data_IF_607656184068
#
_entry.id   IF_607656184068
#
_cell.length_a   1.000
_cell.length_b   1.000
_cell.length_c   1.000
_cell.angle_alpha   90.00
_cell.angle_beta   90.00
_cell.angle_gamma   90.00
#
_symmetry.space_group_name_H-M   'P 1'
#
loop_
_entity.id
_entity.type
_entity.pdbx_description
1 polymer ?
#
# COMPACT_ATOMS: atom_id res chain seq x y z
N UNK A 1 -1.75 -3.67 -10.95
CA UNK A 1 -2.49 -2.95 -10.08
C UNK A 1 -2.41 -2.86 -8.73
N UNK A 2 -2.15 -3.71 -8.43
CA UNK A 2 -1.46 -3.84 -6.55
C UNK A 2 -0.69 -2.95 -5.84
N UNK A 3 0.35 -2.03 -6.76
CA UNK A 3 1.04 -1.16 -6.17
C UNK A 3 0.23 -0.04 -6.49
N UNK A 4 -0.68 0.25 -6.94
CA UNK A 4 -1.94 1.69 -6.82
C UNK A 4 -3.02 1.40 -5.18
N UNK A 5 -3.34 0.10 -5.36
CA UNK A 5 -3.84 -0.22 -4.13
C UNK A 5 -3.30 0.12 -2.72
N UNK A 6 -2.04 -0.41 -3.08
CA UNK A 6 -1.32 -0.57 -1.93
C UNK A 6 -0.57 1.52 -1.32
N UNK A 7 -0.64 2.11 -1.99
CA UNK A 7 -0.31 3.47 -1.95
C UNK A 7 -2.15 4.47 -1.91
N UNK A 8 -3.16 3.73 -2.28
CA UNK A 8 -4.64 3.93 -1.94
C UNK A 8 -4.61 3.70 0.17
N UNK A 9 -3.94 2.38 -0.19
CA UNK A 9 -4.27 2.08 1.10
C UNK A 9 -2.91 2.68 2.33
N UNK A 10 -2.37 3.13 2.08
CA UNK A 10 -0.80 4.12 2.47
C UNK A 10 -1.61 5.61 2.38
N UNK A 11 -2.23 6.15 1.73
CA UNK A 11 -2.69 7.63 1.83
C UNK A 11 -3.62 7.29 3.16
N UNK A 12 -4.88 6.37 2.53
CA UNK A 12 -6.57 6.04 3.39
C UNK A 12 -5.61 6.17 4.92
N UNK A 13 -4.61 5.40 5.24
CA UNK A 13 -4.11 4.85 6.19
C UNK A 13 -3.26 6.50 7.16
N UNK A 14 -2.97 7.10 6.25
CA UNK A 14 -2.67 8.58 6.72
C UNK A 14 -3.23 9.33 7.36
N UNK A 15 -4.61 9.64 6.70
CA UNK A 15 -5.47 10.52 6.68
C UNK A 15 -6.40 9.79 8.00
N UNK A 16 -6.73 8.43 8.17
CA UNK A 16 -6.97 8.12 9.22
C UNK A 16 -6.51 8.56 10.97
N UNK A 17 -5.39 9.18 10.97
CA UNK A 17 -4.26 9.24 12.34
C UNK A 17 -4.69 10.70 12.07
N UNK A 18 -5.39 11.97 11.40
CA UNK A 18 -5.36 13.29 11.03
C UNK A 18 -6.46 13.14 11.78
N UNK A 19 -7.83 12.26 11.52
CA UNK A 19 -9.21 12.57 12.09
C UNK A 19 -9.32 11.89 12.88
N UNK A 20 -8.68 11.25 13.82
CA UNK A 20 -9.26 10.00 14.65
C UNK A 20 -8.11 10.57 16.25
N UNK A 21 -9.17 11.39 16.75
CA UNK A 21 -8.38 11.51 18.31
C UNK A 21 -7.86 10.38 18.83
N UNK A 22 -6.52 10.91 19.59
CA UNK A 22 -5.55 10.21 20.04
C UNK A 22 -5.31 8.77 20.75
N UNK A 23 -7.11 8.81 21.42
CA UNK A 23 -6.94 7.52 22.07
C UNK A 23 -7.60 6.47 21.40
N UNK A 24 -8.27 6.44 20.21
CA UNK A 24 -8.18 5.28 19.24
C UNK A 24 -7.20 5.17 18.44
N UNK A 25 -6.24 5.77 18.55
CA UNK A 25 -4.20 5.45 17.63
C UNK A 25 -3.33 4.86 18.44
N UNK A 26 -3.98 4.93 19.97
CA UNK A 26 -2.40 4.17 20.87
C UNK A 26 -2.15 3.07 20.41
N UNK A 27 -3.11 2.62 19.30
CA UNK A 27 -3.45 0.70 19.56
C UNK A 27 -2.49 0.27 18.69
N UNK A 28 -1.53 -0.42 19.06
CA UNK A 28 -0.66 -1.85 18.20
C UNK A 28 -1.48 -2.88 17.47
N UNK A 29 -3.03 -2.79 17.81
CA UNK A 29 -3.07 -3.63 16.71
C UNK A 29 -4.10 -2.90 14.98
N UNK A 30 -3.56 -1.94 15.05
CA UNK A 30 -3.94 -1.18 14.40
C UNK A 30 -2.70 -1.00 12.81
N UNK A 31 -1.78 -0.98 13.87
CA UNK A 31 -0.80 -1.12 12.54
C UNK A 31 -0.48 -2.33 12.48
N UNK A 32 -0.54 -3.28 12.82
CA UNK A 32 -0.71 -4.23 12.45
C UNK A 32 -1.65 -4.96 11.39
N UNK A 33 -3.11 -4.40 11.89
CA UNK A 33 -4.20 -4.44 10.72
C UNK A 33 -3.72 -3.61 9.48
N UNK A 34 -2.98 -2.79 9.25
CA UNK A 34 -2.59 -2.17 8.02
C UNK A 34 -1.24 -3.01 7.09
N UNK A 35 -0.55 -3.39 8.23
CA UNK A 35 0.42 -4.11 7.70
C UNK A 35 -0.18 -5.48 7.09
N UNK A 36 -1.21 -6.22 7.54
CA UNK A 36 -1.78 -7.63 7.49
C UNK A 36 -2.45 -7.24 5.66
N UNK A 37 -3.15 -5.88 6.17
CA UNK A 37 -3.01 -5.54 4.54
C UNK A 37 -2.83 -5.30 2.87
N UNK A 38 -1.85 -4.93 4.02
CA UNK A 38 -1.08 -4.67 2.78
C UNK A 38 -0.14 -6.42 2.51
N UNK A 39 0.07 -7.36 3.36
CA UNK A 39 0.47 -8.59 3.20
C UNK A 39 -0.69 -9.42 2.51
N UNK A 40 -1.79 -9.47 2.60
CA UNK A 40 -2.90 -9.62 2.21
C UNK A 40 -3.14 -9.20 0.57
N UNK A 41 -2.96 -7.81 0.39
CA UNK A 41 -3.03 -7.69 -1.20
C UNK A 41 -1.57 -7.56 -1.91
N UNK A 42 -0.55 -8.21 -1.41
CA UNK A 42 0.34 -8.90 -2.21
C UNK A 42 0.21 -10.44 -2.29
N UNK A 43 -0.52 -10.86 -1.70
CA UNK A 43 -0.81 -12.46 -1.59
C UNK A 43 -1.84 -12.31 -3.17
N UNK A 44 -2.87 -11.73 -3.05
CA UNK A 44 -4.20 -11.31 -4.04
C UNK A 44 -3.19 -10.58 -5.37
N UNK A 45 -2.29 -10.28 -5.39
CA UNK A 45 -1.58 -10.29 -6.41
C UNK A 45 -0.72 -11.15 -6.90
N UNK A 46 0.28 -11.96 -6.17
CA UNK A 46 0.80 -13.57 -6.30
C UNK A 46 0.27 -14.42 -7.21
N UNK A 47 -0.99 -14.47 -6.63
CA UNK A 47 -2.46 -14.94 -6.89
C UNK A 47 -2.84 -14.87 -8.23
N UNK A 48 -2.93 -13.38 -8.38
CA UNK A 48 -4.01 -13.19 -9.63
C UNK A 48 -2.81 -12.14 -10.24
N UNK A 49 -1.96 -12.31 -11.63
CA UNK A 49 -1.13 -11.66 -12.41
C UNK A 49 -1.80 -10.16 -12.91
N UNK A 50 -3.53 -10.99 -13.31
CA UNK A 50 -4.21 -9.33 -13.87
C UNK A 50 -3.97 -8.15 -12.12
N UNK A 51 -4.35 -8.72 -11.13
CA UNK A 51 -4.08 -8.01 -10.17
C UNK A 51 -2.56 -7.17 -10.32
N UNK A 52 -1.37 -8.05 -10.46
CA UNK A 52 -0.19 -8.05 -10.19
C UNK A 52 0.37 -6.85 -11.27
N UNK A 53 -0.44 -6.94 -12.22
CA UNK A 53 0.20 -6.30 -13.79
C UNK A 53 0.03 -4.62 -13.61
N UNK A 54 1.57 -3.99 -13.25
CA UNK A 54 1.85 -2.65 -13.43
C UNK A 54 1.34 -2.22 -14.77
N UNK A 55 0.03 -1.73 -15.43
CA UNK A 55 0.19 -0.98 -16.78
C UNK A 55 -0.38 0.18 -16.88
N UNK A 56 -0.72 1.22 -15.74
CA UNK A 56 -1.28 2.42 -15.80
C UNK A 56 -0.52 4.03 -15.69
N UNK A 57 0.86 3.64 -15.29
CA UNK A 57 1.24 4.98 -15.03
C UNK A 57 1.60 5.95 -16.32
N UNK A 58 1.35 5.38 -17.30
CA UNK A 58 1.30 6.90 -18.29
C UNK A 58 -0.33 6.88 -19.12
N UNK A 59 -1.33 6.30 -18.48
CA UNK A 59 -2.79 6.38 -19.01
C UNK A 59 -3.47 6.51 -17.91
N UNK A 60 -3.26 6.35 -16.51
CA UNK A 60 -4.26 7.76 -15.70
C UNK A 60 -4.87 9.11 -16.15
N UNK A 61 -6.15 8.72 -16.47
CA UNK A 61 -7.16 10.29 -16.82
C UNK A 61 -7.38 11.08 -15.80
N UNK A 62 -6.19 12.28 -15.42
CA UNK A 62 -6.17 12.93 -14.14
C UNK A 62 -7.32 13.82 -14.27
N UNK A 63 -8.19 13.55 -14.92
CA UNK A 63 -9.02 14.80 -15.53
C UNK A 63 -10.44 14.03 -15.92
N UNK A 64 -11.89 14.53 -15.03
CA UNK A 64 -13.07 13.68 -15.48
C UNK A 64 -12.89 15.01 -17.39
N UNK A 65 -12.50 15.77 -17.15
CA UNK A 65 -13.24 16.56 -18.56
C UNK A 65 -12.22 16.24 -20.12
N UNK A 66 -11.18 15.87 -19.74
CA UNK A 66 -10.49 15.66 -20.94
C UNK A 66 -10.57 13.92 -21.55
N UNK A 67 -10.80 13.51 -20.96
CA UNK A 67 -11.23 12.04 -21.39
C UNK A 67 -12.31 11.07 -20.66
N UNK A 68 -13.26 11.24 -20.47
CA UNK A 68 -14.77 10.72 -19.72
C UNK A 68 -15.14 9.83 -19.85
N UNK A 69 -14.12 8.69 -21.03
CA UNK A 69 -14.59 7.62 -21.51
C UNK A 69 -13.32 6.47 -20.33
N UNK A 70 -12.15 6.80 -20.21
CA UNK A 70 -10.98 6.27 -19.79
C UNK A 70 -11.08 7.12 -18.33
N UNK A 71 -11.78 7.83 -17.80
CA UNK A 71 -11.72 7.90 -16.35
C UNK A 71 -12.93 7.08 -15.87
N UNK A 72 -14.21 6.92 -16.98
CA UNK A 72 -15.07 5.82 -16.05
C UNK A 72 -14.34 4.54 -15.95
N UNK A 73 -13.66 4.26 -16.98
CA UNK A 73 -13.38 2.66 -17.20
C UNK A 73 -12.14 2.69 -16.28
N UNK A 74 -11.10 3.48 -15.30
CA UNK A 74 -10.05 3.53 -14.14
C UNK A 74 -11.37 3.19 -12.70
N UNK A 75 -11.92 4.52 -12.94
CA UNK A 75 -13.09 4.24 -11.31
C UNK A 75 -13.76 3.08 -11.89
N UNK A 76 -14.45 2.17 -12.32
CA UNK A 76 -14.63 0.58 -12.99
C UNK A 76 -13.82 0.04 -12.61
N UNK A 77 -12.63 0.04 -12.55
CA UNK A 77 -11.38 -0.65 -12.73
C UNK A 77 -10.60 -0.61 -10.83
N UNK A 78 -10.58 0.68 -10.99
CA UNK A 78 -10.57 0.53 -9.22
C UNK A 78 -11.63 0.13 -7.77
N UNK A 79 -12.75 0.13 -8.26
CA UNK A 79 -13.35 -0.56 -7.85
C UNK A 79 -13.59 -1.75 -7.98
N UNK A 80 -13.59 -2.43 -8.75
CA UNK A 80 -13.45 -4.19 -8.79
C UNK A 80 -12.35 -4.20 -7.81
N UNK A 81 -11.18 -3.58 -8.01
CA UNK A 81 -10.66 -4.11 -7.10
C UNK A 81 -10.55 -3.97 -5.63
N UNK A 82 -11.16 -3.13 -5.40
CA UNK A 82 -11.73 -3.12 -3.96
C UNK A 82 -12.20 -3.56 -3.58
N UNK A 83 -13.52 -4.15 -4.36
CA UNK A 83 -14.67 -5.20 -4.40
C UNK A 83 -13.74 -6.52 -4.16
N UNK A 84 -12.59 -6.98 -4.97
CA UNK A 84 -11.69 -7.99 -4.31
C UNK A 84 -11.68 -8.07 -3.42
N UNK A 85 -10.70 -6.90 -2.73
CA UNK A 85 -9.97 -7.10 -1.10
C UNK A 85 -10.87 -7.38 -0.23
N UNK A 86 -12.15 -6.56 -0.55
CA UNK A 86 -13.16 -6.75 0.45
C UNK A 86 -13.89 -8.04 0.32
N UNK A 87 -14.08 -8.90 -0.68
CA UNK A 87 -14.49 -10.27 -0.76
C UNK A 87 -13.74 -11.41 -0.11
N UNK A 88 -12.42 -10.57 -0.04
CA UNK A 88 -11.34 -11.79 0.30
C UNK A 88 -11.83 -12.22 2.26
N UNK A 89 -11.45 -12.63 2.67
CA UNK A 89 -11.54 -13.01 4.20
C UNK A 89 -10.61 -13.95 4.25
N UNK A 90 -9.32 -13.75 4.08
CA UNK A 90 -8.40 -15.03 4.17
C UNK A 90 -7.46 -14.55 5.88
N UNK A 91 -7.55 -13.99 6.39
CA UNK A 91 -6.89 -13.61 7.90
C UNK A 91 -6.17 -14.46 8.06
N UNK A 92 -6.37 -15.62 8.21
CA UNK A 92 -6.11 -16.81 9.13
C UNK A 92 -4.04 -16.84 8.00
N UNK A 93 -4.77 -17.09 6.80
CA UNK A 93 -3.78 -17.52 5.60
C UNK A 93 -2.96 -16.53 5.41
N UNK A 94 -3.31 -15.08 5.72
CA UNK A 94 -2.68 -13.78 5.67
C UNK A 94 -1.53 -13.86 6.94
N UNK A 95 -1.90 -13.86 8.20
CA UNK A 95 -0.90 -14.54 9.51
C UNK A 95 -0.14 -15.36 9.15
N UNK A 96 -0.62 -16.51 9.07
CA UNK A 96 0.10 -17.76 8.43
C UNK A 96 1.30 -17.56 7.54
N UNK A 97 0.93 -17.18 6.53
CA UNK A 97 1.87 -16.80 5.41
C UNK A 97 2.57 -15.82 5.79
N UNK A 98 2.28 -14.78 6.08
CA UNK A 98 3.46 -13.53 6.67
C UNK A 98 4.41 -14.51 7.62
N UNK A 99 3.91 -14.99 8.62
CA UNK A 99 4.76 -15.51 9.73
C UNK A 99 6.09 -16.91 9.02
N UNK A 100 5.50 -17.37 8.28
CA UNK A 100 6.30 -18.41 7.13
C UNK A 100 7.33 -17.31 6.28
N UNK A 101 7.34 -16.31 6.14
CA UNK A 101 8.34 -15.24 5.39
C UNK A 101 9.35 -14.82 6.17
N UNK A 102 9.03 -14.57 7.44
CA UNK A 102 9.92 -14.38 8.71
C UNK A 102 10.36 -15.10 9.58
N UNK A 103 9.97 -16.52 9.71
CA UNK A 103 10.58 -17.21 9.59
C UNK A 103 11.54 -17.83 9.04
N UNK A 104 11.51 -17.22 7.59
CA UNK A 104 12.65 -17.79 6.39
C UNK A 104 13.84 -16.44 6.57
N UNK A 105 14.12 -15.67 7.34
CA UNK A 105 14.56 -14.44 7.01
C UNK A 105 14.15 -13.79 6.09
N UNK A 106 12.81 -13.85 5.41
CA UNK A 106 12.59 -13.04 3.92
C UNK A 106 11.82 -11.65 4.42
N UNK A 107 12.14 -10.64 4.23
CA UNK A 107 11.69 -9.49 4.49
C UNK A 107 10.09 -9.43 3.55
N UNK A 108 9.30 -9.86 4.32
CA UNK A 108 7.72 -9.73 3.66
C UNK A 108 7.61 -8.88 2.86
N UNK A 109 7.77 -7.13 2.83
CA UNK A 109 7.33 -6.06 2.64
C UNK A 109 8.42 -5.68 1.63
N UNK A 110 9.25 -6.25 1.34
CA UNK A 110 10.43 -5.65 -0.06
C UNK A 110 9.92 -5.55 -0.69
N UNK A 111 8.57 -5.86 -1.33
CA UNK A 111 7.97 -5.60 -2.51
C UNK A 111 7.69 -4.04 -2.91
N UNK A 112 7.18 -3.59 -1.32
CA UNK A 112 6.45 -2.43 -1.50
C UNK A 112 7.01 -1.36 -0.41
N UNK A 113 8.61 -1.43 -0.04
CA UNK A 113 9.54 -0.65 1.22
C UNK A 113 9.49 0.69 0.46
N UNK A 114 9.55 0.84 -0.94
CA UNK A 114 9.48 2.05 -2.08
C UNK A 114 8.08 2.73 -1.97
N UNK A 115 7.07 2.57 -0.85
CA UNK A 115 5.82 3.36 -0.42
C UNK A 115 6.64 4.37 0.83
N UNK A 116 7.51 3.81 1.30
CA UNK A 116 8.36 4.53 2.51
C UNK A 116 8.66 6.07 2.16
N UNK A 117 9.29 6.24 0.28
CA UNK A 117 9.39 7.38 -0.01
C UNK A 117 8.66 8.26 0.16
N UNK A 118 7.13 8.31 0.20
CA UNK A 118 6.02 9.21 0.48
C UNK A 118 5.82 9.57 1.74
N UNK A 119 6.61 9.15 2.52
CA UNK A 119 6.64 10.18 4.13
C UNK A 119 7.40 11.07 3.92
N UNK A 120 6.96 12.11 4.48
CA UNK A 120 7.70 13.14 4.92
C UNK A 120 8.69 13.24 5.21
N UNK A 121 10.24 13.76 4.60
CA UNK A 121 11.60 13.63 5.00
C UNK A 121 11.71 13.90 6.59
N UNK A 122 12.75 13.55 7.39
CA UNK A 122 12.82 13.95 8.32
C UNK A 122 12.80 14.62 9.37
N UNK A 123 13.36 15.70 8.58
CA UNK A 123 13.27 17.26 8.89
C UNK A 123 12.28 17.82 9.65
N UNK A 124 10.88 17.07 8.83
CA UNK A 124 9.41 17.88 9.36
C UNK A 124 8.63 16.66 10.14
N UNK A 125 9.14 15.49 10.18
CA UNK A 125 8.50 14.23 10.95
C UNK A 125 8.75 14.32 12.09
N UNK A 126 7.34 14.69 12.63
CA UNK A 126 6.92 14.36 14.13
C UNK A 126 7.01 12.87 14.15
N UNK A 127 8.01 12.39 15.56
CA UNK A 127 8.22 11.05 15.65
C UNK A 127 6.72 10.08 15.59
N UNK A 128 6.12 10.25 15.19
CA UNK A 128 4.62 10.19 15.27
C UNK A 128 4.62 9.06 13.28
N UNK A 129 5.43 9.89 12.68
CA UNK A 129 5.62 8.99 11.57
C UNK A 129 6.29 8.17 11.01
N UNK A 130 7.10 8.32 11.91
CA UNK A 130 8.08 7.26 11.57
C UNK A 130 7.40 6.11 12.08
N UNK A 131 8.22 5.14 10.80
CA UNK A 131 7.96 3.79 10.82
C UNK A 131 6.01 3.49 10.50
N UNK A 132 5.67 2.65 9.37
CA UNK A 132 4.41 1.88 9.41
C UNK A 132 4.36 0.76 8.62
N UNK A 133 5.66 0.07 7.66
CA UNK A 133 5.61 -1.18 7.26
C UNK A 133 6.47 -2.10 7.69
N UNK A 134 7.86 -1.12 7.94
CA UNK A 134 8.81 -2.60 8.23
C UNK A 134 9.47 -2.61 9.84
N UNK A 135 8.94 -1.65 11.01
CA UNK A 135 9.61 -1.97 12.59
C UNK A 135 9.17 -2.49 13.24
N UNK A 136 8.05 -3.30 13.20
CA UNK A 136 6.92 -3.48 14.26
C UNK A 136 7.80 -5.31 14.13
N UNK A 137 8.40 -5.45 15.39
CA UNK A 137 8.52 -7.20 15.66
C UNK A 137 7.48 -8.19 15.79
N UNK A 138 7.45 -8.02 14.36
CA UNK A 138 6.11 -9.09 13.41
C UNK A 138 6.08 -10.36 14.34
N UNK A 139 7.33 -10.50 15.04
CA UNK A 139 7.07 -11.81 15.64
C UNK A 139 6.39 -12.02 16.98
N UNK A 140 5.89 -10.88 17.46
CA UNK A 140 4.93 -11.27 18.51
C UNK A 140 3.65 -11.03 18.09
N UNK A 141 3.18 -11.03 16.71
CA UNK A 141 1.95 -11.32 16.18
C UNK A 141 1.60 -12.98 16.08
N UNK A 142 2.92 -13.56 15.99
CA UNK A 142 2.77 -15.30 15.89
C UNK A 142 2.48 -15.78 17.33
N UNK A 143 2.69 -15.42 18.40
CA UNK A 143 2.97 -15.74 19.78
C UNK A 143 1.76 -15.32 20.62
N UNK A 144 0.77 -14.62 19.78
CA UNK A 144 -0.71 -14.17 20.23
C UNK A 144 -1.12 -15.34 20.67
N UNK A 145 -1.68 -15.28 22.12
CA UNK A 145 -2.90 -16.13 22.42
C UNK A 145 -4.52 -16.16 21.70
N UNK A 146 -5.03 -17.38 21.34
CA UNK A 146 -6.31 -17.76 20.64
C UNK A 146 -7.37 -16.11 20.73
N UNK A 147 -7.52 -15.69 22.42
CA UNK A 147 -8.11 -14.69 22.40
C UNK A 147 -7.87 -13.04 21.70
N UNK A 148 -6.79 -13.00 21.96
CA UNK A 148 -5.59 -12.13 21.26
C UNK A 148 -5.93 -12.12 19.74
N UNK A 149 -5.54 -13.37 18.96
CA UNK A 149 -6.16 -12.96 17.45
C UNK A 149 -6.97 -13.12 16.91
N UNK A 150 -8.01 -13.70 18.01
CA UNK A 150 -9.60 -13.47 17.57
C UNK A 150 -10.02 -11.51 17.31
N UNK A 151 -9.39 -11.18 18.51
CA UNK A 151 -9.34 -9.64 18.70
C UNK A 151 -8.53 -8.99 17.68
N UNK A 152 -7.60 -9.76 17.38
CA UNK A 152 -7.03 -8.94 15.89
C UNK A 152 -7.53 -9.31 14.65
N UNK A 153 -8.06 -10.24 14.28
CA UNK A 153 -9.11 -10.91 13.50
C UNK A 153 -10.08 -10.12 13.07
N UNK A 154 -10.79 -9.55 14.19
CA UNK A 154 -12.34 -8.39 14.25
C UNK A 154 -11.53 -7.30 14.18
N UNK A 155 -10.65 -6.67 14.48
CA UNK A 155 -10.16 -5.56 14.15
C UNK A 155 -9.46 -5.85 12.90
N UNK A 156 -8.92 -6.76 12.56
CA UNK A 156 -8.46 -6.73 10.75
C UNK A 156 -9.44 -6.45 9.83
N UNK A 157 -10.91 -7.49 10.08
CA UNK A 157 -12.06 -7.34 9.22
C UNK A 157 -12.44 -5.99 9.70
N UNK A 158 -12.60 -5.77 10.51
CA UNK A 158 -13.16 -4.01 10.81
C UNK A 158 -12.27 -2.90 9.27
N UNK A 159 -10.67 -2.59 9.79
CA UNK A 159 -10.03 -1.85 9.06
C UNK A 159 -10.28 -2.08 7.71
N UNK A 160 -10.34 -3.38 7.12
CA UNK A 160 -10.38 -3.54 5.78
C UNK A 160 -11.49 -3.74 4.89
N UNK A 161 -12.87 -3.44 5.88
CA UNK A 161 -14.42 -3.52 5.66
C UNK A 161 -14.43 -1.43 5.91
N UNK A 162 -13.80 -0.51 6.67
CA UNK A 162 -13.59 0.69 5.95
C UNK A 162 -13.39 0.93 5.21
N UNK A 163 -11.63 0.65 5.23
CA UNK A 163 -10.67 1.13 4.16
C UNK A 163 -11.62 0.82 2.71
N UNK A 164 -11.95 -0.31 2.77
CA UNK A 164 -12.84 -0.59 1.03
C UNK A 164 -14.70 0.40 0.74
N UNK A 165 -14.86 0.30 2.37
CA UNK A 165 -16.24 1.60 1.69
C UNK A 165 -15.80 2.58 1.93
N UNK A 166 -14.39 3.21 2.13
CA UNK A 166 -14.07 4.96 2.35
C UNK A 166 -13.10 5.22 0.86
N UNK A 167 -12.49 4.58 0.60
CA UNK A 167 -11.55 4.97 -0.46
C UNK A 167 -12.43 5.00 -1.58
N UNK A 168 -12.00 5.98 -2.03
CA UNK A 168 -12.85 6.40 -3.71
C UNK A 168 -10.69 6.49 -4.27
N UNK A 169 -11.24 6.50 -5.66
CA UNK A 169 -9.85 6.55 -6.46
C UNK A 169 -9.57 8.23 -6.67
N UNK A 170 -10.81 9.10 -6.33
CA UNK A 170 -10.61 10.48 -6.15
C UNK A 170 -9.44 11.24 -5.38
N UNK A 171 -9.52 10.45 -4.13
CA UNK A 171 -8.87 11.15 -3.26
C UNK A 171 -7.40 10.35 -3.48
N UNK A 172 -7.15 9.34 -4.06
CA UNK A 172 -5.62 8.49 -4.14
C UNK A 172 -4.92 8.88 -5.94
N UNK A 173 -5.54 9.81 -6.45
CA UNK A 173 -5.42 10.61 -7.39
C UNK A 173 -4.20 11.61 -7.26
N UNK A 174 -4.18 12.01 -6.35
CA UNK A 174 -2.73 13.42 -5.68
C UNK A 174 -1.46 12.32 -5.55
N UNK A 175 -1.57 11.30 -5.06
CA UNK A 175 -0.43 10.34 -4.89
C UNK A 175 -0.09 9.79 -6.00
N UNK A 176 -1.22 9.57 -6.82
CA UNK A 176 -0.54 8.64 -8.35
C UNK A 176 -0.08 9.54 -8.91
N UNK A 177 -0.08 10.81 -8.99
CA UNK A 177 0.39 11.76 -9.68
C UNK A 177 1.50 12.09 -9.22
N UNK A 178 1.85 12.34 -7.71
CA UNK A 178 2.99 12.42 -7.28
C UNK A 178 4.36 10.68 -7.93
N UNK A 179 3.46 9.79 -7.40
CA UNK A 179 4.27 8.64 -7.94
C UNK A 179 4.70 8.89 -9.65
N UNK A 180 3.97 9.20 -10.32
CA UNK A 180 4.71 9.50 -11.83
C UNK A 180 5.47 10.24 -11.96
N UNK A 181 5.46 11.57 -11.29
CA UNK A 181 6.36 12.17 -10.98
C UNK A 181 7.81 11.99 -10.50
N UNK A 182 7.50 11.36 -9.45
CA UNK A 182 8.92 10.63 -8.77
C UNK A 182 9.55 9.62 -9.91
N UNK A 183 8.79 8.34 -10.50
CA UNK A 183 9.41 7.90 -11.43
C UNK A 183 9.67 8.32 -13.22
N UNK A 184 8.99 9.48 -13.49
CA UNK A 184 9.81 10.43 -14.95
C UNK A 184 11.04 11.09 -14.35
N UNK A 185 11.76 11.68 -13.14
CA UNK A 185 12.72 12.10 -12.33
C UNK A 185 13.75 10.97 -12.17
N UNK A 186 13.02 10.01 -12.09
CA UNK A 186 14.68 8.20 -11.86
C UNK A 186 14.64 8.22 -13.13
N UNK A 187 13.39 8.07 -14.40
CA UNK A 187 14.00 7.72 -15.61
C UNK A 187 14.78 8.51 -16.07
N UNK A 188 14.70 10.16 -15.83
CA UNK A 188 15.67 10.68 -16.72
C UNK A 188 16.66 10.90 -15.97
N UNK A 189 17.38 11.18 -14.96
CA UNK A 189 18.42 10.63 -14.39
C UNK A 189 19.38 9.41 -14.77
N UNK A 190 18.25 8.12 -14.89
CA UNK A 190 19.08 6.62 -15.43
C UNK A 190 19.07 6.90 -17.01
N UNK A 191 18.72 7.80 -17.47
CA UNK A 191 18.85 7.68 -18.94
C UNK A 191 19.96 9.18 -18.87
N UNK A 192 20.15 10.16 -18.79
CA UNK A 192 21.05 10.60 -18.73
C UNK A 192 21.97 10.41 -18.14
N UNK A 193 22.56 9.51 -17.17
CA UNK A 193 23.45 8.76 -16.55
C UNK A 193 24.30 7.31 -17.76
N UNK A 194 23.33 7.09 -18.56
CA UNK A 194 23.47 6.00 -19.31
C UNK A 194 23.99 6.56 -20.88
N UNK A 195 23.83 7.77 -20.85
CA UNK A 195 24.09 8.80 -22.35
C UNK A 195 25.46 8.78 -22.06
N UNK A 196 25.26 9.90 -20.89
CA UNK A 196 26.78 10.10 -20.06
C UNK A 196 28.04 9.25 -20.20
N UNK A 197 27.82 7.52 -20.34
CA UNK A 197 28.84 6.72 -20.37
C UNK A 197 29.48 6.92 -21.74
N UNK A 198 28.01 6.99 -22.76
CA UNK A 198 28.36 6.38 -23.99
C UNK A 198 29.23 7.28 -24.43
N UNK A 199 29.23 9.05 -23.89
CA UNK A 199 30.26 9.74 -24.78
C UNK A 199 31.79 9.73 -23.91
N UNK A 200 31.75 8.91 -22.56
CA UNK A 200 33.11 8.81 -22.69
C UNK A 200 33.99 7.67 -23.46
N UNK A 201 33.19 6.87 -24.13
CA UNK A 201 33.96 5.79 -25.14
C UNK A 201 34.53 6.71 -26.65
N UNK A 202 33.95 7.50 -26.76
CA UNK A 202 34.69 7.86 -27.98
C UNK A 202 35.81 8.83 -27.74
#
# INVERSE_FOLDING_TARGET
WEGFIHVALHHWSQNLKEHISSDLMTRTPYTACIRLLHFMIMLLGDADPMFRKACFVNSICFSRDTNHGLYKSQVAIFRDLIDKINKSSKFMETLQSMERSIQKEEDPFRRIRWLESFNPKEEEADERYKYYVCDVDAEHLFGLHPEEKETLEAAFLTVKSEFCKQVLLEDVLPMYRLLLEKYRIVRKQYLNGMLSLHHDLD
#
